data_IF_996764411010
#
_entry.id   IF_996764411010
#
_cell.length_a   1.000
_cell.length_b   1.000
_cell.length_c   1.000
_cell.angle_alpha   90.00
_cell.angle_beta   90.00
_cell.angle_gamma   90.00
#
_symmetry.space_group_name_H-M   'P 1'
#
loop_
_entity.id
_entity.type
_entity.pdbx_description
1 polymer ?
#
# COMPACT_ATOMS: atom_id res chain seq x y z
N UNK A 1 -46.94 6.65 -0.62
CA UNK A 1 -46.51 7.85 -1.19
C UNK A 1 -45.25 8.48 -0.58
N UNK A 2 -45.41 8.84 0.87
CA UNK A 2 -44.37 9.34 1.96
C UNK A 2 -43.17 8.20 1.37
N UNK A 3 -43.09 7.20 1.90
CA UNK A 3 -42.03 6.14 2.05
C UNK A 3 -41.20 6.08 0.93
N UNK A 4 -42.12 5.83 -0.32
CA UNK A 4 -41.43 5.81 -1.69
C UNK A 4 -40.36 6.90 -2.23
N UNK A 5 -40.86 8.45 -2.00
CA UNK A 5 -40.45 9.76 -2.04
C UNK A 5 -38.84 9.61 -1.00
N UNK A 6 -39.23 9.44 0.31
CA UNK A 6 -37.86 9.23 1.36
C UNK A 6 -37.26 8.40 0.84
N UNK A 7 -37.04 6.94 0.32
CA UNK A 7 -36.23 6.16 -0.66
C UNK A 7 -35.53 6.46 -1.52
N UNK A 8 -36.29 6.89 -2.62
CA UNK A 8 -35.74 8.07 -3.36
C UNK A 8 -34.74 8.94 -3.39
N UNK A 9 -35.28 9.96 -2.24
CA UNK A 9 -33.96 10.98 -1.64
C UNK A 9 -32.85 10.31 -1.15
N UNK A 10 -32.60 8.96 -0.58
CA UNK A 10 -31.73 7.94 0.05
C UNK A 10 -31.07 7.69 -0.95
N UNK A 11 -31.33 7.27 -1.74
CA UNK A 11 -30.86 6.18 -3.35
C UNK A 11 -30.31 7.94 -4.33
N UNK A 12 -30.80 8.65 -4.16
CA UNK A 12 -29.84 9.81 -5.18
C UNK A 12 -29.18 10.58 -3.81
N UNK A 13 -28.87 11.29 -2.82
CA UNK A 13 -27.92 11.34 -2.03
C UNK A 13 -26.31 10.37 -1.60
N UNK A 14 -27.34 9.19 -1.24
CA UNK A 14 -26.00 8.01 -1.22
C UNK A 14 -25.09 8.35 -2.64
N UNK A 15 -25.72 7.97 -4.06
CA UNK A 15 -25.41 8.06 -4.97
C UNK A 15 -24.46 9.79 -5.52
N UNK A 16 -24.94 10.71 -4.57
CA UNK A 16 -24.44 12.12 -5.31
C UNK A 16 -23.55 12.34 -3.75
N UNK A 17 -23.53 11.53 -2.84
CA UNK A 17 -22.22 11.46 -1.66
C UNK A 17 -20.84 10.72 -2.05
N UNK A 18 -21.56 9.51 -2.74
CA UNK A 18 -20.40 8.27 -3.11
C UNK A 18 -19.45 8.68 -4.13
N UNK A 19 -20.34 9.56 -5.13
CA UNK A 19 -19.44 9.95 -6.43
C UNK A 19 -18.44 11.08 -6.04
N UNK A 20 -18.44 11.88 -5.50
CA UNK A 20 -17.13 12.39 -5.09
C UNK A 20 -16.14 12.15 -4.73
N UNK A 21 -16.60 11.20 -3.56
CA UNK A 21 -15.72 9.92 -2.84
C UNK A 21 -14.87 9.19 -3.80
N UNK A 22 -15.76 8.54 -5.01
CA UNK A 22 -14.87 7.69 -6.01
C UNK A 22 -13.92 8.67 -6.49
N UNK A 23 -14.27 9.98 -7.10
CA UNK A 23 -13.66 10.60 -8.01
C UNK A 23 -12.30 11.36 -7.08
N UNK A 24 -12.68 11.21 -6.32
CA UNK A 24 -10.95 12.15 -4.93
C UNK A 24 -10.31 11.20 -5.01
N UNK A 25 -10.84 10.20 -4.81
CA UNK A 25 -9.82 8.83 -4.96
C UNK A 25 -8.86 8.34 -5.75
N UNK A 26 -9.74 8.56 -7.06
CA UNK A 26 -9.34 8.31 -8.16
C UNK A 26 -8.16 9.63 -8.80
N UNK A 27 -8.21 11.15 -8.50
CA UNK A 27 -7.72 11.98 -8.94
C UNK A 27 -6.23 12.10 -7.64
N UNK A 28 -6.70 11.57 -6.41
CA UNK A 28 -5.32 11.36 -5.63
C UNK A 28 -4.78 10.19 -6.50
N UNK A 29 -4.96 8.84 -7.49
CA UNK A 29 -4.25 7.99 -7.30
C UNK A 29 -3.37 8.93 -8.44
N UNK A 30 -4.13 9.18 -9.55
CA UNK A 30 -3.57 9.66 -10.61
C UNK A 30 -2.22 10.98 -10.37
N UNK A 31 -2.63 11.95 -9.07
CA UNK A 31 -1.54 12.75 -8.79
C UNK A 31 -0.71 12.08 -8.32
N UNK A 32 -0.74 10.99 -7.15
CA UNK A 32 0.60 10.30 -6.68
C UNK A 32 1.40 9.35 -7.85
N UNK A 33 0.76 8.84 -8.53
CA UNK A 33 1.37 8.25 -9.75
C UNK A 33 2.12 9.07 -11.18
N UNK A 34 1.93 10.14 -11.00
CA UNK A 34 2.33 11.27 -11.86
C UNK A 34 3.64 11.85 -11.03
N UNK A 35 3.73 12.02 -9.84
CA UNK A 35 4.81 12.45 -8.85
C UNK A 35 5.43 11.45 -8.77
N UNK A 36 5.26 10.37 -8.14
CA UNK A 36 6.07 8.92 -8.15
C UNK A 36 7.01 8.87 -9.25
N UNK A 37 5.84 9.26 -10.40
CA UNK A 37 7.05 8.89 -12.08
C UNK A 37 7.84 10.02 -12.40
N UNK A 38 7.85 11.44 -12.22
CA UNK A 38 8.52 12.60 -11.74
C UNK A 38 9.62 12.03 -10.81
N UNK A 39 9.62 11.47 -9.69
CA UNK A 39 10.22 11.04 -9.11
C UNK A 39 11.72 10.47 -9.67
N UNK A 40 10.64 9.33 -10.51
CA UNK A 40 11.98 8.09 -11.20
C UNK A 40 12.69 8.94 -11.62
N UNK A 41 12.69 10.40 -12.97
CA UNK A 41 13.31 10.65 -13.80
C UNK A 41 14.29 11.37 -13.01
N UNK A 42 14.27 12.07 -11.61
CA UNK A 42 15.15 12.75 -11.23
C UNK A 42 15.76 12.02 -10.02
N UNK A 43 15.35 10.55 -10.12
CA UNK A 43 16.68 9.83 -9.05
C UNK A 43 17.77 9.60 -9.42
N UNK A 44 18.75 9.62 -8.37
CA UNK A 44 20.38 9.55 -8.35
C UNK A 44 20.81 8.09 -8.15
N UNK A 45 21.28 7.69 -9.69
CA UNK A 45 22.01 6.20 -9.70
C UNK A 45 22.68 5.76 -8.49
N UNK A 46 23.05 6.46 -7.54
CA UNK A 46 23.00 5.86 -5.88
C UNK A 46 22.31 5.63 -5.26
N UNK A 47 20.40 5.70 -5.66
CA UNK A 47 19.90 4.99 -4.90
C UNK A 47 19.29 3.57 -5.06
N UNK A 48 19.24 2.72 -3.80
CA UNK A 48 19.62 1.05 -4.16
C UNK A 48 18.13 0.60 -4.23
N UNK A 49 17.11 1.82 -4.13
CA UNK A 49 15.88 1.09 -5.18
C UNK A 49 15.40 0.35 -5.77
N UNK A 50 15.05 -1.04 -6.15
CA UNK A 50 14.84 -1.40 -7.69
C UNK A 50 13.80 -0.98 -7.97
N UNK A 51 13.63 -1.27 -9.23
CA UNK A 51 12.63 -0.86 -10.21
C UNK A 51 11.37 -1.84 -9.98
N UNK A 52 11.43 -2.93 -9.18
CA UNK A 52 10.14 -4.18 -8.98
C UNK A 52 9.73 -3.50 -7.23
N UNK A 53 10.34 -2.48 -6.54
CA UNK A 53 9.68 -2.20 -5.47
C UNK A 53 9.38 -0.98 -5.62
N UNK A 54 9.33 0.22 -6.74
CA UNK A 54 8.88 1.23 -7.29
C UNK A 54 7.54 0.65 -7.83
N UNK A 55 7.51 -0.04 -8.97
CA UNK A 55 5.98 -0.69 -9.34
C UNK A 55 5.34 -1.52 -8.36
N UNK A 56 5.71 -2.31 -7.53
CA UNK A 56 5.13 -2.43 -6.30
C UNK A 56 4.25 -1.53 -5.37
N UNK A 57 5.29 -0.46 -5.04
CA UNK A 57 4.58 0.71 -3.92
C UNK A 57 3.76 1.78 -5.15
N UNK A 58 3.38 1.80 -6.74
CA UNK A 58 2.72 2.31 -7.75
C UNK A 58 1.51 1.43 -7.34
N UNK A 59 1.81 0.29 -7.59
CA UNK A 59 0.46 -0.61 -7.79
C UNK A 59 0.08 -1.20 -6.51
N UNK A 60 0.37 -1.14 -5.60
CA UNK A 60 0.12 -1.67 -3.68
C UNK A 60 -0.64 -0.56 -3.19
N UNK A 61 0.39 0.38 -2.75
CA UNK A 61 0.71 1.81 -1.92
C UNK A 61 -0.42 2.77 -2.48
N UNK A 62 -0.03 3.41 -3.73
CA UNK A 62 -1.52 3.92 -4.02
C UNK A 62 -2.68 3.82 -4.03
N UNK A 63 -3.14 2.52 -4.36
CA UNK A 63 -4.24 1.96 -4.76
C UNK A 63 -5.18 2.12 -3.30
N UNK A 64 -3.96 2.19 -2.34
CA UNK A 64 -4.67 1.91 -0.71
C UNK A 64 -5.99 3.73 -0.48
N UNK A 65 -5.09 4.43 -1.05
CA UNK A 65 -5.63 5.81 -0.99
C UNK A 65 -7.46 6.06 -1.75
N UNK A 66 -7.13 5.29 -3.13
CA UNK A 66 -8.59 5.10 -3.70
C UNK A 66 -8.99 4.88 -2.79
N UNK A 67 -9.14 3.36 -2.21
CA UNK A 67 -9.90 2.48 -1.40
C UNK A 67 -10.31 3.09 -0.41
N UNK A 68 -9.57 4.68 0.29
CA UNK A 68 -10.49 5.51 1.49
C UNK A 68 -10.74 6.02 1.26
N UNK A 69 -10.84 6.81 0.29
CA UNK A 69 -11.69 7.86 -0.47
C UNK A 69 -12.99 7.92 -0.06
N UNK A 70 -13.71 6.66 -1.00
CA UNK A 70 -15.00 6.76 -0.28
C UNK A 70 -15.66 6.15 1.52
N UNK A 71 -15.08 5.72 2.26
CA UNK A 71 -14.96 5.22 3.27
C UNK A 71 -14.79 6.23 4.67
N UNK A 72 -13.59 6.84 4.14
CA UNK A 72 -13.44 8.41 5.10
C UNK A 72 -14.07 8.66 6.21
N UNK A 73 -14.71 9.11 5.71
CA UNK A 73 -15.83 9.98 6.15
C UNK A 73 -16.55 8.73 7.01
N UNK A 74 -17.00 7.48 7.21
CA UNK A 74 -17.44 6.76 8.40
C UNK A 74 -16.46 6.78 9.97
N UNK A 75 -15.89 7.35 9.60
CA UNK A 75 -15.07 7.34 10.84
C UNK A 75 -15.84 8.43 11.88
N UNK A 76 -16.02 9.60 11.22
CA UNK A 76 -17.17 10.54 12.29
C UNK A 76 -18.79 10.26 11.73
N UNK A 77 -18.88 9.87 10.52
CA UNK A 77 -20.39 9.24 10.35
C UNK A 77 -20.65 8.58 11.32
N UNK A 78 -20.26 7.15 11.48
CA UNK A 78 -20.57 5.94 12.25
C UNK A 78 -20.80 6.38 13.08
N UNK A 79 -20.07 6.80 14.12
CA UNK A 79 -20.28 6.96 15.97
C UNK A 79 -21.85 8.21 16.27
N UNK A 80 -21.83 8.83 14.92
CA UNK A 80 -22.77 10.01 14.77
C UNK A 80 -24.03 9.39 14.96
N UNK A 81 -23.92 8.55 13.80
CA UNK A 81 -25.05 7.66 13.46
C UNK A 81 -25.45 6.37 14.54
N UNK A 82 -24.36 5.67 15.13
CA UNK A 82 -24.57 5.10 16.06
C UNK A 82 -25.75 5.38 17.68
N UNK A 83 -24.79 6.60 17.38
CA UNK A 83 -25.89 7.75 18.37
C UNK A 83 -27.02 7.67 18.15
N UNK A 84 -27.22 8.09 17.19
CA UNK A 84 -28.96 8.02 16.62
C UNK A 84 -29.54 6.83 16.78
N UNK A 85 -29.12 6.40 16.88
CA UNK A 85 -29.93 4.76 16.32
C UNK A 85 -30.00 4.11 17.52
N UNK A 86 -29.24 4.27 18.97
CA UNK A 86 -29.36 4.21 19.86
C UNK A 86 -30.25 4.83 20.32
N UNK A 87 -30.66 6.36 20.24
CA UNK A 87 -31.62 6.96 21.25
C UNK A 87 -32.83 6.54 20.51
N UNK A 88 -32.98 6.12 19.02
CA UNK A 88 -34.41 5.85 18.82
C UNK A 88 -34.54 4.38 18.89
N UNK A 89 -33.59 3.62 19.18
CA UNK A 89 -34.14 2.29 20.03
C UNK A 89 -34.12 2.41 21.45
N UNK A 90 -33.50 3.08 22.00
CA UNK A 90 -34.27 3.12 23.43
C UNK A 90 -35.47 4.08 23.49
N UNK A 91 -35.88 4.90 22.74
CA UNK A 91 -37.62 5.36 22.56
C UNK A 91 -38.47 4.38 22.21
N UNK A 92 -37.91 3.33 21.63
CA UNK A 92 -39.14 1.99 21.22
C UNK A 92 -39.33 0.97 21.98
N UNK A 93 -37.76 0.60 22.33
CA UNK A 93 -37.62 -0.69 23.74
C UNK A 93 -37.05 -0.25 24.78
N UNK A 94 -37.09 1.09 25.06
CA UNK A 94 -36.39 1.05 26.76
C UNK A 94 -34.79 0.31 26.13
N UNK A 95 -34.32 0.10 28.00
CA UNK A 95 -33.13 -0.24 28.58
C UNK A 95 -32.69 -1.87 27.78
N UNK A 96 -33.85 -2.86 27.10
CA UNK A 96 -33.70 -3.84 25.99
C UNK A 96 -32.99 -3.54 25.20
N UNK A 97 -32.93 -2.36 24.41
CA UNK A 97 -32.25 -2.08 23.46
C UNK A 97 -30.43 -2.28 23.82
N UNK A 98 -29.93 -2.46 25.01
CA UNK A 98 -28.77 -2.53 25.54
C UNK A 98 -28.23 -4.11 24.99
N UNK A 99 -29.09 -4.99 25.57
CA UNK A 99 -29.28 -6.72 25.13
C UNK A 99 -29.54 -6.74 23.75
N UNK A 100 -29.85 -6.36 22.74
CA UNK A 100 -29.70 -6.23 21.69
C UNK A 100 -27.83 -5.91 21.09
N UNK A 101 -27.72 -4.65 21.78
CA UNK A 101 -26.44 -3.90 20.90
C UNK A 101 -25.62 -4.70 21.79
N UNK A 102 -25.50 -5.38 23.12
CA UNK A 102 -24.34 -6.32 23.95
C UNK A 102 -23.97 -7.52 22.96
N UNK A 103 -25.14 -7.83 22.52
CA UNK A 103 -25.65 -9.20 21.26
C UNK A 103 -24.43 -8.70 19.88
N UNK A 104 -24.79 -7.43 19.43
CA UNK A 104 -23.95 -7.00 18.17
C UNK A 104 -22.44 -7.19 18.26
N UNK A 105 -22.01 -5.99 19.80
CA UNK A 105 -20.52 -6.18 20.24
C UNK A 105 -19.94 -7.45 20.37
N UNK A 106 -20.89 -8.87 20.99
CA UNK A 106 -20.48 -9.77 21.32
C UNK A 106 -19.93 -10.62 19.86
N UNK A 107 -21.06 -10.33 18.80
CA UNK A 107 -21.39 -11.00 17.39
C UNK A 107 -19.94 -10.56 16.58
N UNK A 108 -19.24 -9.30 16.94
CA UNK A 108 -17.81 -9.24 16.48
C UNK A 108 -16.59 -9.75 16.57
N UNK A 109 -16.08 -9.92 18.01
CA UNK A 109 -14.95 -10.77 18.14
C UNK A 109 -15.65 -12.44 17.76
N UNK A 110 -17.27 -12.80 17.84
CA UNK A 110 -17.13 -14.32 17.06
C UNK A 110 -17.06 -13.87 15.48
N UNK A 111 -17.16 -13.42 14.91
CA UNK A 111 -16.83 -13.45 13.67
C UNK A 111 -15.42 -13.66 13.52
N UNK A 112 -14.90 -12.65 14.23
CA UNK A 112 -12.96 -12.36 14.34
C UNK A 112 -12.56 -13.98 14.97
N UNK A 113 -13.03 -14.97 16.43
CA UNK A 113 -12.58 -15.94 16.25
C UNK A 113 -12.81 -16.81 14.96
N UNK A 114 -14.05 -17.30 14.67
CA UNK A 114 -14.02 -18.00 13.43
C UNK A 114 -13.22 -17.33 12.03
N UNK A 115 -12.08 -16.02 12.09
CA UNK A 115 -11.47 -16.23 11.52
C UNK A 115 -10.54 -16.13 11.61
N UNK A 116 -10.11 -16.05 13.15
CA UNK A 116 -9.06 -16.09 13.83
C UNK A 116 -8.60 -17.90 14.55
N UNK A 117 -9.57 -18.33 15.03
CA UNK A 117 -8.72 -19.76 15.58
C UNK A 117 -8.92 -20.29 14.28
N UNK A 118 -9.55 -20.77 12.98
CA UNK A 118 -8.90 -21.34 11.82
C UNK A 118 -7.62 -20.42 11.02
N UNK A 119 -7.23 -19.52 11.21
CA UNK A 119 -5.94 -18.76 11.14
C UNK A 119 -4.50 -19.49 11.61
N UNK A 120 -4.67 -19.78 13.01
CA UNK A 120 -4.00 -20.43 13.74
C UNK A 120 -2.82 -21.34 13.27
N UNK A 121 -3.71 -22.14 12.78
CA UNK A 121 -2.70 -22.97 11.63
C UNK A 121 -2.09 -22.62 10.59
N UNK A 122 -2.15 -21.72 10.29
CA UNK A 122 -1.03 -20.76 9.62
C UNK A 122 -0.46 -20.03 10.24
N UNK A 123 0.36 -20.10 11.04
CA UNK A 123 1.08 -19.48 12.45
C UNK A 123 1.92 -18.12 11.72
N UNK A 124 1.70 -17.01 12.34
CA UNK A 124 2.74 -16.10 12.47
C UNK A 124 2.61 -14.63 12.09
N UNK A 125 1.66 -14.26 12.11
CA UNK A 125 1.06 -12.65 12.02
C UNK A 125 -0.19 -12.27 12.43
N UNK A 126 -0.23 -11.52 13.98
CA UNK A 126 -1.95 -11.78 14.59
C UNK A 126 -2.34 -10.28 13.78
N UNK A 127 -1.72 -9.09 13.33
CA UNK A 127 -2.35 -8.05 13.55
C UNK A 127 -2.45 -7.87 12.13
N UNK A 128 -1.69 -8.35 10.91
CA UNK A 128 -1.60 -8.39 9.71
C UNK A 128 -2.57 -8.94 8.93
N UNK A 129 -3.04 -10.40 9.53
CA UNK A 129 -3.72 -10.88 8.83
C UNK A 129 -5.39 -10.25 8.80
N UNK A 130 -5.75 -9.52 9.03
CA UNK A 130 -7.30 -8.71 8.64
C UNK A 130 -6.79 -8.14 7.76
N UNK A 131 -5.97 -7.27 7.44
CA UNK A 131 -5.82 -6.48 6.22
C UNK A 131 -5.36 -7.50 5.55
N UNK A 132 -5.09 -8.54 5.54
CA UNK A 132 -4.24 -10.06 4.48
C UNK A 132 -5.55 -10.60 4.14
N UNK A 133 -6.34 -10.98 5.29
CA UNK A 133 -7.83 -12.00 4.57
C UNK A 133 -8.54 -11.00 3.58
N UNK A 134 -8.67 -9.77 4.09
CA UNK A 134 -9.25 -8.48 3.24
C UNK A 134 -9.05 -8.02 1.50
N UNK A 135 -7.37 -8.10 1.07
CA UNK A 135 -6.48 -8.48 0.49
C UNK A 135 -6.38 -9.75 -0.24
N UNK A 136 -6.21 -10.85 0.62
CA UNK A 136 -6.21 -12.21 -0.21
C UNK A 136 -7.53 -12.71 -0.56
N UNK A 137 -8.72 -11.74 0.00
CA UNK A 137 -10.09 -12.48 -0.40
C UNK A 137 -10.43 -12.21 -2.41
N UNK A 138 -9.53 -11.13 -2.33
CA UNK A 138 -9.25 -10.95 -3.92
C UNK A 138 -7.89 -11.24 -4.78
N UNK A 139 -7.39 -11.89 -3.49
CA UNK A 139 -5.47 -12.43 -4.01
C UNK A 139 -5.70 -14.01 -4.07
N UNK A 140 -6.77 -14.77 -3.33
CA UNK A 140 -5.88 -16.13 -2.31
C UNK A 140 -5.89 -17.30 -3.64
N UNK A 141 -6.30 -17.26 -4.59
CA UNK A 141 -5.92 -18.03 -5.60
C UNK A 141 -4.49 -18.30 -6.01
N UNK A 142 -3.88 -17.14 -5.35
CA UNK A 142 -2.12 -17.49 -6.16
C UNK A 142 -0.95 -17.76 -5.53
N UNK A 143 -1.16 -17.26 -4.09
CA UNK A 143 0.24 -16.73 -3.12
C UNK A 143 0.68 -18.06 -2.24
N UNK A 144 0.03 -18.87 -1.89
CA UNK A 144 0.58 -19.49 -0.97
C UNK A 144 0.93 -21.15 -1.42
N UNK A 145 -0.22 -21.80 -2.42
CA UNK A 145 -0.28 -23.34 -2.77
C UNK A 145 0.16 -23.22 -4.30
N UNK A 146 0.29 -21.86 -4.96
CA UNK A 146 -0.26 -22.10 -6.09
C UNK A 146 1.46 -22.26 -7.08
N UNK A 147 2.31 -21.38 -6.55
CA UNK A 147 3.58 -21.79 -7.07
C UNK A 147 4.23 -23.30 -7.53
N UNK A 148 3.64 -24.19 -6.28
CA UNK A 148 4.42 -25.10 -6.68
C UNK A 148 3.88 -25.75 -8.33
N UNK A 149 2.63 -26.04 -8.32
CA UNK A 149 1.91 -26.59 -9.18
C UNK A 149 2.27 -25.83 -10.71
N UNK A 150 2.03 -24.83 -10.43
CA UNK A 150 2.26 -23.51 -11.67
C UNK A 150 3.74 -23.91 -11.89
N UNK A 151 4.23 -23.80 -11.10
CA UNK A 151 6.12 -23.68 -11.50
C UNK A 151 6.16 -24.73 -12.15
N UNK A 152 5.61 -26.58 -11.11
CA UNK A 152 6.19 -27.95 -11.66
C UNK A 152 5.61 -27.69 -13.48
N UNK A 153 3.90 -27.45 -13.24
CA UNK A 153 3.43 -27.10 -14.79
C UNK A 153 4.43 -26.44 -15.65
N UNK A 154 5.78 -25.40 -15.26
CA UNK A 154 5.76 -24.51 -16.16
C UNK A 154 7.51 -24.96 -16.88
N UNK A 155 7.89 -26.17 -15.84
CA UNK A 155 9.20 -27.18 -15.61
C UNK A 155 8.32 -27.93 -17.02
N UNK A 156 7.93 -28.21 -16.69
CA UNK A 156 7.43 -29.58 -17.85
C UNK A 156 6.88 -28.94 -18.79
N UNK A 157 6.39 -28.20 -19.31
CA UNK A 157 6.12 -27.76 -20.73
C UNK A 157 7.75 -26.76 -21.40
N UNK A 158 8.33 -26.00 -21.03
CA UNK A 158 9.83 -25.97 -20.87
C UNK A 158 10.49 -27.24 -21.36
N UNK A 159 10.62 -28.16 -20.66
CA UNK A 159 11.04 -29.52 -21.11
C UNK A 159 10.44 -30.58 -21.85
N UNK A 160 9.49 -30.08 -22.61
CA UNK A 160 8.42 -31.04 -23.03
C UNK A 160 9.00 -32.21 -24.19
N UNK A 161 9.92 -31.61 -25.18
CA UNK A 161 10.85 -32.51 -25.73
C UNK A 161 11.37 -33.86 -25.27
N UNK A 162 11.81 -33.37 -23.50
CA UNK A 162 12.94 -34.06 -23.07
C UNK A 162 11.86 -35.48 -22.40
N UNK A 163 10.26 -34.72 -21.89
CA UNK A 163 9.72 -35.37 -21.20
C UNK A 163 8.72 -36.39 -22.01
N UNK A 164 8.85 -36.13 -23.13
CA UNK A 164 8.33 -37.73 -24.42
C UNK A 164 9.69 -37.99 -25.25
N UNK A 165 10.65 -37.94 -24.91
CA UNK A 165 11.58 -38.53 -25.79
C UNK A 165 11.69 -39.53 -24.33
N UNK A 166 11.39 -39.34 -23.04
CA UNK A 166 11.80 -40.83 -21.91
C UNK A 166 10.78 -41.09 -21.80
N UNK A 167 9.33 -40.76 -22.42
CA UNK A 167 8.15 -41.31 -22.13
C UNK A 167 7.71 -41.30 -20.26
N UNK A 168 8.18 -39.70 -19.77
CA UNK A 168 7.97 -39.57 -18.73
C UNK A 168 6.66 -38.79 -18.20
N UNK A 169 5.50 -39.17 -19.42
CA UNK A 169 3.91 -38.06 -19.09
C UNK A 169 3.42 -38.79 -18.02
N UNK A 170 2.98 -39.97 -17.33
CA UNK A 170 2.86 -40.46 -16.87
C UNK A 170 2.97 -40.40 -15.30
N UNK A 171 4.38 -40.22 -15.22
CA UNK A 171 4.82 -40.17 -13.75
C UNK A 171 4.94 -38.51 -13.55
N UNK A 172 5.11 -37.62 -14.44
CA UNK A 172 4.86 -35.98 -14.10
C UNK A 172 3.64 -35.68 -14.70
N UNK A 173 2.38 -36.41 -14.77
CA UNK A 173 1.37 -36.10 -14.59
C UNK A 173 0.40 -36.46 -13.19
N UNK A 174 0.79 -37.60 -12.92
CA UNK A 174 0.65 -38.13 -11.45
C UNK A 174 1.36 -37.20 -10.21
N UNK A 175 2.54 -36.41 -10.58
CA UNK A 175 3.02 -35.49 -9.34
C UNK A 175 2.09 -34.43 -9.91
N UNK A 176 1.53 -33.72 -10.57
CA UNK A 176 0.90 -32.36 -10.51
C UNK A 176 -0.22 -32.61 -10.13
N UNK A 177 -1.33 -33.84 -10.23
CA UNK A 177 -2.92 -34.69 -9.72
C UNK A 177 -2.63 -34.48 -8.15
N UNK A 178 -1.30 -34.72 -7.66
CA UNK A 178 -1.42 -35.09 -6.36
C UNK A 178 -1.24 -33.48 -5.57
N UNK A 179 -0.02 -32.38 -6.23
CA UNK A 179 -0.15 -31.40 -5.95
C UNK A 179 -1.85 -30.59 -6.29
N UNK A 180 -2.61 -30.52 -7.13
CA UNK A 180 -3.50 -30.30 -7.58
C UNK A 180 -4.30 -30.79 -6.47
N UNK A 181 -4.53 -32.16 -5.92
CA UNK A 181 -5.54 -32.47 -5.47
C UNK A 181 -5.20 -31.48 -3.64
N UNK A 182 -4.21 -31.74 -3.43
CA UNK A 182 -3.76 -30.66 -2.13
C UNK A 182 -4.07 -29.22 -2.15
N UNK A 183 -3.81 -28.86 -3.68
CA UNK A 183 -4.33 -27.59 -3.66
C UNK A 183 -6.01 -27.51 -3.77
N UNK A 184 -6.51 -28.14 -4.17
CA UNK A 184 -8.57 -28.54 -4.07
C UNK A 184 -8.96 -28.65 -3.08
N UNK A 185 -7.94 -29.50 -1.47
CA UNK A 185 -8.47 -29.58 -0.27
C UNK A 185 -8.02 -28.45 0.28
N UNK A 186 -6.91 -27.62 -0.12
CA UNK A 186 -7.10 -26.41 0.83
C UNK A 186 -8.07 -25.05 0.26
N UNK A 187 -8.48 -25.40 -1.15
CA UNK A 187 -9.22 -24.50 -1.38
C UNK A 187 -10.71 -24.56 -1.11
N UNK A 188 -11.15 -25.98 -1.11
CA UNK A 188 -12.09 -26.20 -0.78
C UNK A 188 -12.79 -25.88 1.08
N UNK A 189 -11.63 -26.09 1.88
CA UNK A 189 -11.78 -25.51 3.36
C UNK A 189 -11.40 -24.02 3.64
N UNK A 190 -11.09 -23.18 2.75
CA UNK A 190 -10.77 -22.21 2.50
C UNK A 190 -12.53 -21.16 2.57
N UNK A 191 -12.97 -22.44 1.05
CA UNK A 191 -14.48 -21.51 0.69
C UNK A 191 -15.58 -22.19 2.32
N UNK A 192 -15.00 -23.27 1.97
CA UNK A 192 -16.00 -23.56 3.56
C UNK A 192 -16.26 -22.87 4.41
N UNK A 193 -15.13 -21.85 5.01
CA UNK A 193 -14.80 -21.01 6.08
C UNK A 193 -15.33 -19.90 5.87
N UNK A 194 -14.98 -19.23 4.13
CA UNK A 194 -15.97 -18.13 3.65
C UNK A 194 -17.20 -18.30 3.96
N UNK A 195 -18.30 -19.30 3.23
CA UNK A 195 -19.29 -19.90 3.16
C UNK A 195 -19.87 -19.82 4.88
N UNK A 196 -19.13 -20.49 5.46
CA UNK A 196 -20.07 -20.41 7.56
C UNK A 196 -19.91 -18.54 7.82
N UNK A 197 -18.47 -17.82 7.89
CA UNK A 197 -18.64 -16.33 7.61
C UNK A 197 -19.87 -15.82 7.11
N UNK A 198 -20.28 -15.84 6.06
CA UNK A 198 -21.55 -15.12 5.22
C UNK A 198 -22.29 -15.36 5.73
N UNK A 199 -22.66 -16.83 6.13
CA UNK A 199 -23.85 -17.36 6.36
C UNK A 199 -23.84 -16.66 8.41
N UNK A 200 -22.79 -16.70 9.03
CA UNK A 200 -23.00 -16.08 10.11
C UNK A 200 -23.86 -14.44 10.19
N UNK A 201 -23.05 -13.57 8.88
CA UNK A 201 -23.73 -12.77 8.82
C UNK A 201 -24.76 -11.95 8.24
N UNK A 202 -25.46 -13.19 7.66
CA UNK A 202 -26.67 -13.16 6.85
C UNK A 202 -27.91 -13.58 8.39
N UNK A 203 -27.55 -14.33 9.48
CA UNK A 203 -28.09 -14.97 10.44
C UNK A 203 -28.54 -14.14 11.66
N UNK A 204 -27.23 -13.45 11.89
CA UNK A 204 -26.74 -12.50 13.09
C UNK A 204 -28.09 -11.35 13.57
N UNK A 205 -28.82 -10.31 12.22
CA UNK A 205 -29.84 -9.68 12.40
C UNK A 205 -30.72 -10.13 13.48
N UNK A 206 -31.13 -11.61 12.67
CA UNK A 206 -32.10 -12.31 13.64
C UNK A 206 -31.97 -12.61 15.07
N UNK A 207 -30.35 -13.20 15.15
CA UNK A 207 -30.47 -13.22 16.90
C UNK A 207 -29.91 -11.97 17.66
N UNK A 208 -29.84 -10.85 16.98
CA UNK A 208 -29.52 -9.55 17.65
C UNK A 208 -31.25 -9.02 17.88
N UNK A 209 -31.63 -8.99 17.26
CA UNK A 209 -33.35 -8.73 17.15
C UNK A 209 -33.91 -9.53 17.99
N UNK A 210 -33.58 -11.32 18.16
CA UNK A 210 -34.52 -11.89 19.12
C UNK A 210 -33.90 -11.95 20.82
N UNK A 211 -32.67 -11.48 20.99
CA UNK A 211 -32.20 -11.17 22.18
C UNK A 211 -32.69 -9.80 22.13
N UNK A 212 -33.05 -9.11 21.57
CA UNK A 212 -33.55 -7.96 22.41
C UNK A 212 -34.65 -8.08 22.19
N UNK A 213 -35.78 -8.30 21.87
CA UNK A 213 -37.29 -8.49 21.92
C UNK A 213 -37.41 -9.53 22.87
N UNK A 214 -37.12 -10.61 23.39
CA UNK A 214 -36.96 -11.81 24.54
C UNK A 214 -36.83 -11.08 25.91
N UNK A 215 -35.65 -9.89 25.84
CA UNK A 215 -35.19 -9.23 26.87
C UNK A 215 -36.19 -8.40 26.91
N UNK A 216 -36.99 -7.81 26.05
CA UNK A 216 -38.24 -6.69 26.33
C UNK A 216 -39.60 -7.46 27.43
N UNK A 217 -39.71 -8.61 26.22
CA UNK A 217 -41.15 -9.21 26.83
C UNK A 217 -40.13 -9.75 28.31
N UNK A 218 -39.35 -10.40 28.57
CA UNK A 218 -38.89 -10.46 29.88
C UNK A 218 -39.14 -9.77 31.07
N UNK A 219 -38.88 -8.39 30.97
CA UNK A 219 -39.15 -7.43 31.31
C UNK A 219 -40.60 -6.94 31.99
N UNK A 220 -41.29 -7.91 31.28
CA UNK A 220 -43.26 -7.15 31.19
C UNK A 220 -43.51 -6.80 30.59
N UNK A 221 -43.27 -6.23 29.29
CA UNK A 221 -43.43 -5.12 27.96
C UNK A 221 -43.80 -6.45 27.15
N UNK A 222 -45.29 -5.78 26.53
CA UNK A 222 -45.84 -6.49 25.33
C UNK A 222 -45.55 -6.29 24.17
N UNK A 223 -45.09 -6.93 23.39
CA UNK A 223 -44.66 -6.91 21.63
C UNK A 223 -45.69 -6.54 21.18
N UNK A 224 -45.40 -5.12 20.89
CA UNK A 224 -46.76 -4.53 19.60
C UNK A 224 -45.66 -4.62 18.32
N UNK A 225 -46.38 -4.73 17.02
CA UNK A 225 -45.83 -4.38 15.55
C UNK A 225 -45.32 -2.99 15.55
N UNK A 226 -45.79 -2.33 16.20
CA UNK A 226 -45.53 -0.66 16.03
C UNK A 226 -44.05 -0.23 16.48
N UNK A 227 -43.41 -1.15 17.58
CA UNK A 227 -42.05 -1.56 17.94
C UNK A 227 -41.28 -2.15 17.49
N UNK A 228 -42.46 -3.84 17.21
CA UNK A 228 -41.00 -3.79 16.75
C UNK A 228 -40.67 -4.13 15.15
N UNK A 229 -41.30 -4.13 14.43
CA UNK A 229 -41.01 -3.89 13.10
C UNK A 229 -39.34 -3.05 12.49
N UNK A 230 -39.99 -1.49 13.67
CA UNK A 230 -38.81 -0.32 13.49
C UNK A 230 -37.57 -0.71 14.17
N UNK A 231 -37.56 -1.17 14.99
CA UNK A 231 -36.50 -1.76 15.76
C UNK A 231 -35.65 -2.51 15.02
N UNK A 232 -36.12 -3.43 13.79
CA UNK A 232 -35.80 -4.47 13.30
C UNK A 232 -34.80 -3.74 12.16
N UNK A 233 -35.52 -2.45 11.98
CA UNK A 233 -34.83 -1.87 10.83
C UNK A 233 -33.64 -1.17 11.37
N UNK A 234 -33.99 -0.91 12.34
CA UNK A 234 -32.85 0.02 13.72
C UNK A 234 -31.78 -0.76 13.92
N UNK A 235 -32.16 -1.85 14.03
CA UNK A 235 -30.74 -3.48 14.10
C UNK A 235 -29.70 -3.33 12.98
N UNK A 236 -30.42 -3.68 11.42
CA UNK A 236 -30.01 -3.99 10.64
C UNK A 236 -29.13 -2.25 9.63
N UNK A 237 -29.51 -1.31 10.25
CA UNK A 237 -28.37 -0.51 10.08
C UNK A 237 -27.08 0.10 11.13
N UNK A 238 -27.59 -0.09 11.99
CA UNK A 238 -26.81 0.41 12.78
C UNK A 238 -25.60 -1.50 12.60
N UNK A 239 -25.99 -2.11 12.57
CA UNK A 239 -25.40 -3.67 12.05
C UNK A 239 -24.12 -3.20 10.91
N UNK A 240 -25.03 -2.76 10.02
CA UNK A 240 -24.32 -2.65 8.24
C UNK A 240 -23.16 -1.38 8.62
N UNK A 241 -23.22 -0.10 9.22
CA UNK A 241 -22.71 0.56 9.24
C UNK A 241 -21.54 0.36 10.85
N UNK A 242 -21.86 -0.59 11.97
CA UNK A 242 -20.49 -0.57 12.90
C UNK A 242 -20.00 -1.59 13.02
N UNK A 243 -20.35 -2.99 12.08
CA UNK A 243 -19.57 -3.88 11.70
C UNK A 243 -19.10 -3.76 10.56
N UNK A 244 -19.83 -3.05 9.09
CA UNK A 244 -18.35 -3.24 8.16
C UNK A 244 -17.96 -1.79 7.73
N UNK A 245 -18.88 -0.73 7.93
CA UNK A 245 -18.55 0.91 7.07
C UNK A 245 -17.51 0.73 8.13
N UNK A 246 -17.63 1.28 9.24
CA UNK A 246 -16.96 1.99 10.38
C UNK A 246 -15.58 1.00 10.43
N UNK A 247 -15.31 -0.20 10.50
CA UNK A 247 -14.10 -1.12 10.63
C UNK A 247 -13.40 -1.16 9.14
N UNK A 248 -13.75 -1.06 7.89
CA UNK A 248 -13.04 -0.54 6.93
C UNK A 248 -12.60 0.91 6.58
N UNK A 249 -13.48 1.73 6.99
CA UNK A 249 -12.77 3.16 7.47
C UNK A 249 -11.64 2.79 8.04
N UNK A 250 -11.35 2.60 9.63
CA UNK A 250 -10.30 2.40 9.88
C UNK A 250 -9.12 1.86 9.03
N UNK A 251 -9.31 0.41 8.68
CA UNK A 251 -8.46 -0.24 7.93
C UNK A 251 -7.91 0.31 6.72
N UNK A 252 -9.11 0.89 6.16
CA UNK A 252 -8.45 1.49 4.75
C UNK A 252 -7.57 3.22 4.45
N UNK A 253 -7.95 3.76 5.98
CA UNK A 253 -6.98 5.24 6.72
C UNK A 253 -6.00 4.21 6.89
N UNK A 254 -5.51 3.79 7.70
CA UNK A 254 -4.59 3.25 8.31
C UNK A 254 -3.71 2.59 7.33
N UNK A 255 -4.20 1.89 6.65
CA UNK A 255 -3.29 1.47 5.02
C UNK A 255 -2.73 2.21 4.40
N UNK A 256 -3.59 3.30 4.37
CA UNK A 256 -3.45 4.60 3.10
C UNK A 256 -2.14 5.74 4.48
N UNK A 257 -2.40 5.45 5.38
CA UNK A 257 -1.22 6.09 6.44
C UNK A 257 0.36 5.31 6.41
N UNK A 258 0.05 4.13 6.03
CA UNK A 258 1.54 3.40 5.82
C UNK A 258 2.07 3.56 4.51
N UNK A 259 1.44 3.27 3.83
CA UNK A 259 1.20 3.61 2.28
C UNK A 259 1.78 4.91 1.97
N UNK A 260 1.53 5.94 2.90
CA UNK A 260 1.84 7.45 2.89
C UNK A 260 3.54 7.66 3.42
N UNK A 261 3.77 6.95 4.48
CA UNK A 261 5.05 7.14 5.15
C UNK A 261 6.50 6.74 3.88
N UNK A 262 5.44 5.55 3.27
CA UNK A 262 6.83 4.24 2.54
C UNK A 262 7.10 5.61 0.89
N UNK A 263 5.54 6.19 0.81
CA UNK A 263 5.74 6.78 -0.51
C UNK A 263 6.29 8.16 -0.46
N UNK A 264 6.39 8.65 0.98
CA UNK A 264 7.21 9.98 1.42
C UNK A 264 8.72 9.39 1.72
N UNK A 265 9.17 8.66 2.20
CA UNK A 265 10.41 7.49 2.50
C UNK A 265 11.17 7.77 0.72
N UNK A 266 9.95 7.74 -0.01
CA UNK A 266 10.43 6.94 -1.92
C UNK A 266 10.85 8.72 -2.02
N UNK A 267 9.92 9.50 -1.77
CA UNK A 267 10.05 10.86 -2.52
C UNK A 267 10.96 11.88 -1.85
N UNK A 268 11.52 11.39 -0.62
CA UNK A 268 12.88 11.69 0.35
C UNK A 268 14.04 11.08 -0.14
N UNK A 269 14.23 10.59 -1.56
CA UNK A 269 15.61 9.89 -2.05
C UNK A 269 16.62 11.18 -2.79
N UNK A 270 17.38 10.95 -2.73
CA UNK A 270 18.51 12.27 -3.28
C UNK A 270 18.40 11.95 -4.67
N UNK A 271 18.11 13.33 -5.36
CA UNK A 271 17.83 13.59 -6.57
C UNK A 271 19.34 13.90 -7.17
N UNK A 272 19.34 13.46 -8.71
CA UNK A 272 20.47 13.34 -9.58
C UNK A 272 20.35 15.46 -9.29
N UNK A 273 21.22 15.70 -9.27
CA UNK A 273 21.48 17.55 -9.38
C UNK A 273 21.42 18.06 -10.71
N UNK A 274 20.53 18.51 -11.34
CA UNK A 274 20.41 18.97 -12.57
C UNK A 274 21.89 19.95 -12.50
N UNK A 275 22.49 19.75 -13.77
CA UNK A 275 23.62 20.91 -13.97
C UNK A 275 23.10 22.32 -14.20
N UNK A 276 22.90 22.86 -12.87
CA UNK A 276 21.89 24.14 -13.96
C UNK A 276 22.40 25.03 -14.74
N UNK A 277 21.56 25.32 -15.99
CA UNK A 277 21.97 25.72 -17.00
C UNK A 277 22.28 27.12 -17.17
N UNK A 278 22.44 27.82 -16.13
CA UNK A 278 22.98 29.32 -15.59
C UNK A 278 24.98 28.91 -15.81
N UNK A 279 25.16 27.73 -15.36
CA UNK A 279 26.98 27.56 -15.91
C UNK A 279 26.68 27.91 -17.65
N UNK A 280 25.87 27.47 -18.57
CA UNK A 280 25.92 27.63 -19.71
C UNK A 280 25.70 28.82 -20.35
N UNK A 281 25.24 29.80 -19.44
CA UNK A 281 24.76 31.20 -20.20
C UNK A 281 25.73 32.14 -20.58
N UNK A 282 26.64 31.99 -19.93
CA UNK A 282 28.14 32.79 -19.92
C UNK A 282 29.06 32.36 -20.79
N UNK A 283 28.93 31.29 -21.75
CA UNK A 283 30.13 30.86 -22.97
C UNK A 283 30.42 32.51 -23.31
N UNK A 284 31.15 33.18 -22.53
CA UNK A 284 31.88 34.41 -23.92
C UNK A 284 33.00 33.80 -23.88
N UNK A 285 33.53 33.35 -25.50
CA UNK A 285 34.76 32.33 -25.60
C UNK A 285 35.63 33.40 -25.56
N UNK A 286 36.60 33.34 -23.85
CA UNK A 286 38.01 33.54 -24.25
C UNK A 286 38.70 32.53 -24.12
N UNK A 287 39.23 32.61 -25.46
CA UNK A 287 40.40 31.89 -26.12
C UNK A 287 41.39 30.88 -25.70
N UNK A 288 40.11 30.07 -25.11
CA UNK A 288 40.42 28.59 -24.64
C UNK A 288 40.23 27.39 -25.88
N UNK A 289 40.98 26.75 -26.17
CA UNK A 289 40.71 26.05 -27.48
C UNK A 289 39.80 24.62 -27.17
N UNK A 290 39.63 24.20 -25.58
CA UNK A 290 39.11 23.15 -25.59
C UNK A 290 37.48 23.17 -25.15
N UNK A 291 36.69 22.46 -25.40
CA UNK A 291 35.27 22.58 -25.28
C UNK A 291 34.48 21.54 -23.89
N UNK A 292 35.83 20.61 -23.42
CA UNK A 292 35.66 19.88 -22.44
C UNK A 292 37.33 20.00 -21.77
N UNK A 293 37.09 20.34 -20.36
CA UNK A 293 37.32 20.63 -19.38
C UNK A 293 37.62 20.15 -18.04
N UNK A 294 38.46 19.00 -17.55
CA UNK A 294 37.95 18.25 -16.13
C UNK A 294 39.65 18.31 -15.74
N UNK A 295 39.67 19.07 -14.72
CA UNK A 295 40.98 19.20 -13.81
C UNK A 295 40.39 18.43 -12.22
N UNK A 296 42.03 17.52 -12.14
CA UNK A 296 41.72 16.92 -10.66
C UNK A 296 40.49 16.17 -10.00
N UNK A 297 39.63 15.76 -11.19
CA UNK A 297 38.24 15.60 -10.65
C UNK A 297 38.43 13.81 -10.08
N UNK A 298 37.41 14.13 -8.91
CA UNK A 298 37.21 12.24 -8.68
C UNK A 298 36.07 11.89 -8.65
N UNK A 299 35.55 10.62 -9.19
CA UNK A 299 34.07 10.49 -8.78
C UNK A 299 34.06 8.94 -7.88
N UNK A 300 32.82 8.83 -7.07
CA UNK A 300 32.67 7.69 -6.31
C UNK A 300 30.93 6.91 -6.25
N UNK A 301 30.95 5.97 -6.43
CA UNK A 301 29.48 5.58 -6.47
C UNK A 301 28.32 5.76 -5.23
N UNK A 302 29.56 5.86 -3.63
CA UNK A 302 28.61 5.58 -2.86
C UNK A 302 28.74 6.79 -2.33
N UNK A 303 27.56 7.61 -1.81
CA UNK A 303 27.72 9.37 -1.26
C UNK A 303 27.52 8.86 0.42
N UNK A 304 28.30 9.09 1.39
CA UNK A 304 28.32 8.57 2.73
C UNK A 304 26.87 9.79 3.12
N UNK A 305 26.22 9.11 4.24
CA UNK A 305 25.26 10.20 4.51
C UNK A 305 26.20 11.04 5.40
N UNK A 306 26.61 12.57 5.08
CA UNK A 306 27.62 13.08 6.15
C UNK A 306 28.76 14.00 5.01
N UNK A 307 28.60 13.80 3.47
CA UNK A 307 29.34 14.10 2.58
C UNK A 307 28.71 15.64 2.21
N UNK A 308 29.68 16.58 2.43
CA UNK A 308 29.34 17.58 1.99
C UNK A 308 29.46 17.51 0.34
N UNK A 309 28.38 17.92 -0.58
CA UNK A 309 28.68 18.01 -1.74
C UNK A 309 29.08 19.74 -2.35
N UNK A 310 30.26 19.34 -2.16
CA UNK A 310 31.55 20.42 -2.96
C UNK A 310 31.14 20.85 -3.60
N UNK A 311 30.61 22.28 -3.73
CA UNK A 311 30.27 22.97 -4.92
C UNK A 311 31.66 23.47 -5.50
N UNK A 312 31.61 22.77 -6.84
CA UNK A 312 32.64 23.37 -7.57
C UNK A 312 31.90 24.25 -8.58
N UNK A 313 32.73 25.90 -7.68
CA UNK A 313 32.98 26.94 -7.68
C UNK A 313 34.05 27.35 -8.74
N UNK A 314 33.56 27.41 -9.76
CA UNK A 314 34.64 27.72 -11.38
C UNK A 314 34.91 29.16 -10.96
N UNK A 315 36.63 29.11 -10.42
CA UNK A 315 37.14 30.25 -9.58
C UNK A 315 37.48 31.29 -11.26
N UNK A 316 36.86 32.32 -11.08
CA UNK A 316 36.71 33.86 -11.93
C UNK A 316 38.05 34.21 -11.83
N UNK A 317 38.78 34.81 -12.80
CA UNK A 317 40.30 34.95 -12.88
C UNK A 317 40.22 36.58 -13.08
N UNK A 318 40.13 37.05 -11.67
CA UNK A 318 40.50 38.83 -11.56
C UNK A 318 39.60 39.14 -10.24
N UNK A 319 40.53 39.09 -9.22
CA UNK A 319 40.54 39.63 -8.29
C UNK A 319 41.50 39.45 -6.95
N UNK A 320 42.66 40.23 -7.06
CA UNK A 320 43.73 40.03 -5.80
C UNK A 320 43.50 40.65 -4.41
N UNK A 321 43.29 39.63 -3.46
CA UNK A 321 43.46 40.31 -2.20
C UNK A 321 44.36 39.59 -1.29
N UNK A 322 45.09 39.94 -0.21
CA UNK A 322 45.77 38.89 0.27
C UNK A 322 44.97 37.73 1.38
N UNK A 323 46.59 37.60 2.12
CA UNK A 323 46.55 36.33 2.94
C UNK A 323 45.45 36.13 4.28
N UNK A 324 44.80 35.40 4.80
CA UNK A 324 44.60 35.09 6.30
C UNK A 324 44.67 33.50 6.16
N UNK A 325 45.07 33.21 7.78
CA UNK A 325 45.64 31.88 7.69
C UNK A 325 44.80 30.59 8.07
N UNK A 326 45.47 29.11 7.66
CA UNK A 326 45.10 27.80 7.86
C UNK A 326 44.94 27.79 9.16
N UNK A 327 43.90 27.41 9.88
CA UNK A 327 44.03 26.57 11.14
C UNK A 327 42.52 26.25 10.65
N UNK A 328 42.41 24.59 10.22
CA UNK A 328 41.76 23.64 10.54
C UNK A 328 41.66 22.15 10.96
N UNK A 329 41.69 22.24 12.29
CA UNK A 329 42.11 21.30 13.25
C UNK A 329 41.80 20.02 12.77
N UNK A 330 42.34 19.07 12.46
CA UNK A 330 42.34 17.58 12.14
C UNK A 330 41.56 16.95 13.75
N UNK A 331 40.10 16.85 12.98
CA UNK A 331 38.94 16.09 13.75
C UNK A 331 39.58 14.80 12.75
N UNK A 332 40.53 14.29 13.65
CA UNK A 332 40.26 12.41 13.24
C UNK A 332 39.22 11.71 13.26
N UNK A 333 38.26 11.53 12.01
CA UNK A 333 37.12 10.79 12.12
C UNK A 333 37.42 9.13 11.48
N UNK A 334 37.56 8.02 12.20
CA UNK A 334 38.18 7.11 12.15
C UNK A 334 36.52 6.25 11.25
N UNK A 335 36.96 6.89 9.77
CA UNK A 335 35.43 5.90 8.72
C UNK A 335 36.18 6.03 7.50
N UNK A 336 36.37 4.38 7.17
CA UNK A 336 36.91 4.34 6.05
C UNK A 336 36.60 4.65 5.14
N UNK A 337 37.79 5.58 4.10
CA UNK A 337 38.01 6.50 3.19
C UNK A 337 36.89 5.60 1.88
N UNK A 338 35.89 6.49 1.64
CA UNK A 338 35.01 6.05 0.27
C UNK A 338 36.16 5.91 -0.49
N UNK A 339 35.91 4.40 -1.36
CA UNK A 339 36.83 4.02 -2.32
C UNK A 339 36.36 4.70 -3.48
N UNK A 340 36.91 6.17 -4.23
CA UNK A 340 37.00 7.16 -5.25
C UNK A 340 37.24 5.46 -6.69
N UNK A 341 36.18 5.97 -7.56
CA UNK A 341 36.22 5.13 -8.48
C UNK A 341 37.03 5.59 -9.70
N UNK A 342 37.18 6.96 -9.96
CA UNK A 342 38.16 7.57 -10.37
C UNK A 342 39.03 8.46 -9.69
N UNK A 343 40.02 8.79 -9.75
CA UNK A 343 40.95 9.51 -9.03
C UNK A 343 41.59 10.44 -10.09
N UNK A 344 41.65 11.65 -9.55
CA UNK A 344 42.46 12.69 -10.03
C UNK A 344 42.44 13.33 -11.35
N UNK A 345 41.52 13.10 -12.65
CA UNK A 345 41.17 13.14 -14.13
C UNK A 345 41.22 14.50 -14.23
N UNK A 346 42.47 14.65 -14.95
CA UNK A 346 43.04 15.99 -15.81
C UNK A 346 43.45 15.70 -17.14
N UNK A 347 42.13 15.92 -18.16
CA UNK A 347 42.51 16.28 -18.99
C UNK A 347 41.26 17.11 -20.44
N UNK A 348 41.86 17.70 -21.11
CA UNK A 348 41.09 19.23 -21.98
C UNK A 348 40.47 18.27 -23.66
N UNK A 349 39.86 18.53 -23.75
CA UNK A 349 39.39 17.83 -25.40
C UNK A 349 39.09 19.29 -26.32
N UNK A 350 39.69 19.32 -27.60
CA UNK A 350 39.39 20.72 -28.42
C UNK A 350 38.07 20.60 -28.91
N UNK A 351 37.51 21.43 -30.02
CA UNK A 351 36.49 21.27 -31.20
C UNK A 351 36.93 20.11 -32.28
N UNK A 352 36.24 19.44 -32.72
CA UNK A 352 36.65 18.51 -33.47
C UNK A 352 37.41 17.37 -33.51
N UNK A 353 37.98 17.36 -31.58
CA UNK A 353 38.53 15.87 -31.88
C UNK A 353 37.96 14.92 -31.30
N UNK A 354 38.78 13.62 -31.49
CA UNK A 354 38.20 12.03 -31.07
C UNK A 354 39.07 11.79 -29.90
N UNK A 355 38.21 11.42 -28.69
CA UNK A 355 38.97 11.18 -27.90
C UNK A 355 38.72 9.15 -27.40
N UNK A 356 39.33 8.86 -27.34
CA UNK A 356 39.69 7.12 -27.30
C UNK A 356 40.04 6.71 -26.05
N UNK A 357 38.88 6.08 -24.62
CA UNK A 357 39.31 5.88 -24.01
C UNK A 357 39.78 4.01 -23.92
N UNK A 358 41.19 3.95 -23.23
CA UNK A 358 41.53 2.64 -23.34
C UNK A 358 41.86 2.27 -22.15
N UNK A 359 41.84 0.70 -21.54
CA UNK A 359 42.05 0.04 -20.34
C UNK A 359 42.11 -0.88 -19.85
N UNK A 360 42.07 -1.32 -18.61
CA UNK A 360 41.75 -3.06 -18.24
C UNK A 360 40.60 -3.07 -17.79
N UNK A 361 39.79 -3.92 -18.07
CA UNK A 361 37.97 -4.59 -17.19
C UNK A 361 38.05 -3.99 -16.13
N UNK A 362 37.67 -3.59 -15.29
CA UNK A 362 36.67 -3.21 -14.07
C UNK A 362 38.17 -2.39 -13.36
N UNK A 363 38.63 -1.22 -13.88
CA UNK A 363 39.33 -0.23 -12.58
C UNK A 363 38.69 1.02 -12.74
#
# INVERSE_FOLDING_TARGET
>A
MGLSIVGMIHATAHHHFFWPGMRTGMQIRVGLIALMYRKCLTLSSSSTVSTGAIVNMISNDVQTFENAAPFANYIWLGPLEAALVIYFLYSYIGPSCFAGLSALFLLIPVQGLFAKQFGRKWSHTGHVFWSYIQKISAYIPSLLTNDDRVRSLSDVLMGINLVKLSAWEEPMQRRINELRDEEIACIRRANALRAMNEALFFFFPAVVSAVAFITFWALGNQLRPDNVFPCMALFNVIRLTMTSFFPRAIETISESHISAQRITEFLLLPELRHIDGDASSHFQHPSNENILELMDASFTWNLSQGDEIVRVAFKHSGMSSELAPSTTEEKKMTGKEPKNVLRNLTFGLGKEELLAVVGPVGR
#
